data_IF_021712013587
#
_entry.id   IF_021712013587
#
_cell.length_a   1.000
_cell.length_b   1.000
_cell.length_c   1.000
_cell.angle_alpha   90.00
_cell.angle_beta   90.00
_cell.angle_gamma   90.00
#
_symmetry.space_group_name_H-M   'P 1'
#
loop_
_entity.id
_entity.type
_entity.pdbx_description
1 polymer ?
#
# COMPACT_ATOMS: atom_id res chain seq x y z
N UNK A 1 2.69 6.09 16.78
CA UNK A 1 2.36 6.98 15.97
C UNK A 1 2.86 6.10 14.90
N UNK A 2 4.18 5.83 14.19
CA UNK A 2 4.25 4.80 13.38
C UNK A 2 3.43 3.76 12.97
N UNK A 3 3.58 3.09 14.11
CA UNK A 3 2.22 1.96 13.73
C UNK A 3 0.95 2.22 13.73
N UNK A 4 0.06 3.80 14.23
CA UNK A 4 -0.82 3.73 13.00
C UNK A 4 -0.89 4.12 11.79
N UNK A 5 0.09 4.93 11.52
CA UNK A 5 0.17 4.96 10.18
C UNK A 5 0.26 3.83 9.39
N UNK A 6 0.87 3.02 9.73
CA UNK A 6 0.99 1.43 8.75
C UNK A 6 0.21 0.83 9.09
N UNK A 7 -0.59 0.47 9.92
CA UNK A 7 -2.25 0.01 10.51
C UNK A 7 -3.21 0.85 9.08
N UNK A 8 -2.99 2.02 8.73
CA UNK A 8 -3.92 3.14 8.18
C UNK A 8 -3.46 2.22 6.97
N UNK A 9 -2.46 2.78 6.39
CA UNK A 9 -1.29 2.00 5.09
C UNK A 9 -1.68 0.39 4.60
N UNK A 10 -1.43 -0.44 5.55
CA UNK A 10 -1.94 -1.78 5.05
C UNK A 10 -3.70 -1.61 4.80
N UNK A 11 -4.38 -1.23 5.67
CA UNK A 11 -5.69 -1.35 5.58
C UNK A 11 -6.16 -0.87 4.20
N UNK A 12 -5.79 0.76 3.74
CA UNK A 12 -6.06 0.89 2.35
C UNK A 12 -5.60 0.24 1.44
N UNK A 13 -4.03 -0.11 1.44
CA UNK A 13 -3.58 -1.09 0.81
C UNK A 13 -4.37 -2.26 0.30
N UNK A 14 -4.84 -2.70 1.49
CA UNK A 14 -6.20 -4.12 1.18
C UNK A 14 -7.35 -3.66 0.31
N UNK A 15 -7.91 -2.32 1.18
CA UNK A 15 -9.28 -2.14 0.33
C UNK A 15 -8.90 -2.00 -1.46
N UNK A 16 -8.16 -1.11 -1.36
CA UNK A 16 -7.36 -1.24 -2.85
C UNK A 16 -6.86 -1.95 -3.57
N UNK A 17 -6.54 -2.97 -2.99
CA UNK A 17 -6.01 -4.81 -3.96
C UNK A 17 -7.13 -5.32 -4.12
N UNK A 18 -8.06 -5.54 -3.27
CA UNK A 18 -9.47 -6.14 -3.67
C UNK A 18 -10.23 -5.40 -4.21
N UNK A 19 -10.32 -4.23 -4.66
CA UNK A 19 -10.50 -3.61 -5.77
C UNK A 19 -9.71 -3.66 -6.85
N UNK A 20 -8.81 -4.03 -7.04
CA UNK A 20 -7.96 -4.24 -8.18
C UNK A 20 -7.74 -5.37 -8.67
N UNK A 21 -8.02 -6.41 -7.48
CA UNK A 21 -8.07 -7.64 -7.95
C UNK A 21 -9.19 -8.43 -8.25
N UNK A 22 -10.44 -8.22 -7.67
CA UNK A 22 -11.07 -8.80 -8.42
C UNK A 22 -12.24 -8.26 -9.71
N UNK A 23 -12.04 -6.76 -9.80
CA UNK A 23 -12.49 -6.00 -10.96
C UNK A 23 -12.06 -6.93 -12.35
N UNK A 24 -10.16 -6.85 -12.60
CA UNK A 24 -9.79 -7.90 -13.27
C UNK A 24 -9.98 -9.13 -13.38
N UNK A 25 -10.03 -9.68 -12.32
CA UNK A 25 -10.15 -11.22 -12.29
C UNK A 25 -11.41 -11.73 -12.86
N UNK A 26 -12.48 -11.06 -12.64
CA UNK A 26 -13.49 -11.20 -13.31
C UNK A 26 -13.63 -11.06 -15.03
N UNK A 27 -12.83 -10.52 -15.49
CA UNK A 27 -12.39 -9.77 -16.80
C UNK A 27 -11.44 -10.31 -17.76
N UNK A 28 -10.45 -11.33 -17.12
CA UNK A 28 -9.24 -11.48 -17.31
C UNK A 28 -8.95 -13.29 -17.36
N UNK A 29 -8.92 -13.76 -16.08
CA UNK A 29 -9.10 -15.24 -15.42
C UNK A 29 -7.95 -15.79 -14.99
N UNK A 30 -6.93 -14.40 -15.14
CA UNK A 30 -5.12 -15.12 -14.46
C UNK A 30 -4.95 -13.66 -13.31
N UNK A 31 -4.87 -15.09 -12.06
CA UNK A 31 -4.62 -14.50 -10.86
C UNK A 31 -3.51 -14.24 -11.14
N UNK A 32 -2.85 -15.19 -11.54
CA UNK A 32 -1.29 -14.99 -11.44
C UNK A 32 -0.24 -14.38 -11.75
N UNK A 33 -0.78 -13.77 -13.13
CA UNK A 33 -0.29 -12.52 -13.45
C UNK A 33 -1.11 -11.18 -13.05
N UNK A 34 -2.43 -11.36 -12.23
CA UNK A 34 -2.82 -10.13 -11.79
C UNK A 34 -2.31 -10.01 -10.39
N UNK A 35 -2.05 -10.88 -9.77
CA UNK A 35 -1.77 -10.39 -8.53
C UNK A 35 -0.58 -9.54 -8.28
N UNK A 36 0.97 -9.74 -8.33
CA UNK A 36 2.02 -8.78 -9.01
C UNK A 36 1.46 -7.49 -9.22
N UNK A 37 0.74 -7.37 -9.95
CA UNK A 37 0.37 -5.86 -10.36
C UNK A 37 -0.70 -5.54 -9.76
N UNK A 38 -1.89 -5.99 -9.13
CA UNK A 38 -3.04 -5.50 -7.86
C UNK A 38 -2.48 -5.15 -6.77
N UNK A 39 -1.10 -6.00 -6.47
CA UNK A 39 -0.32 -5.65 -4.97
C UNK A 39 0.81 -3.93 -5.32
N UNK A 40 0.99 -4.15 -6.67
CA UNK A 40 1.88 -2.83 -6.77
C UNK A 40 0.56 -1.30 -7.09
N UNK A 41 0.01 -1.77 -7.77
CA UNK A 41 -1.33 -0.36 -7.90
C UNK A 41 -2.40 -0.60 -7.14
N UNK A 42 -2.36 -1.26 -5.46
CA UNK A 42 -3.18 -0.95 -4.62
C UNK A 42 -1.81 -0.23 -3.96
N UNK A 43 -0.81 -0.37 -3.55
CA UNK A 43 0.45 0.23 -3.01
C UNK A 43 0.58 1.48 -3.51
N UNK A 44 0.76 2.08 -4.54
CA UNK A 44 0.65 3.20 -5.13
C UNK A 44 -0.69 4.25 -4.52
N UNK A 45 -1.93 3.27 -5.08
CA UNK A 45 -3.01 3.91 -4.36
C UNK A 45 -3.12 4.63 -2.49
N UNK A 46 -2.53 3.62 -1.94
CA UNK A 46 -2.51 3.57 -0.81
C UNK A 46 -1.73 4.61 0.13
N UNK A 47 -0.76 5.00 -1.02
CA UNK A 47 0.20 5.64 -0.66
C UNK A 47 -0.25 7.48 -0.50
N UNK A 48 -1.39 7.28 -1.86
CA UNK A 48 -1.81 8.66 -2.42
C UNK A 48 -2.78 8.87 -1.37
N UNK A 49 -3.60 8.05 -1.40
CA UNK A 49 -4.29 8.23 -0.11
C UNK A 49 -4.50 8.24 1.05
N UNK A 50 -3.71 7.48 1.67
CA UNK A 50 -3.13 7.52 3.11
C UNK A 50 -2.78 9.20 3.48
N UNK A 51 -1.35 9.48 1.99
CA UNK A 51 -0.85 10.73 2.15
C UNK A 51 -2.07 11.82 2.11
N UNK A 52 -3.45 12.24 1.56
CA UNK A 52 -4.00 12.75 1.32
C UNK A 52 -5.37 12.60 2.46
N UNK A 53 -5.29 11.55 3.20
CA UNK A 53 -6.23 11.51 4.31
C UNK A 53 -5.96 12.16 5.54
N UNK A 54 -4.06 11.69 5.79
CA UNK A 54 -3.84 12.59 6.91
C UNK A 54 -3.03 13.76 6.80
N UNK A 55 -3.22 14.55 5.42
CA UNK A 55 -3.55 15.79 5.05
C UNK A 55 -4.49 16.45 5.24
N UNK A 56 -5.66 15.98 4.94
CA UNK A 56 -7.08 16.39 5.36
C UNK A 56 -7.19 16.67 7.11
N UNK A 57 -6.62 15.74 7.97
CA UNK A 57 -6.62 15.42 8.99
C UNK A 57 -5.92 16.36 9.91
N UNK A 58 -5.30 16.91 9.20
CA UNK A 58 -3.40 17.07 9.84
C UNK A 58 -3.01 16.42 10.72
N UNK A 59 -3.12 15.32 10.59
CA UNK A 59 -2.30 14.17 11.19
C UNK A 59 -1.02 14.10 10.70
N UNK A 60 -0.47 14.65 9.84
CA UNK A 60 1.11 15.03 9.43
C UNK A 60 1.62 15.54 10.66
N UNK A 61 1.01 16.42 11.28
CA UNK A 61 1.45 17.49 12.54
C UNK A 61 2.33 16.29 13.31
N UNK A 62 2.21 15.54 13.58
CA UNK A 62 2.49 13.95 14.39
C UNK A 62 3.62 13.60 14.43
N UNK A 63 4.34 13.71 13.46
CA UNK A 63 4.95 12.84 12.38
C UNK A 63 6.08 14.54 11.63
N UNK A 64 5.71 15.46 12.47
CA UNK A 64 7.11 16.32 11.98
C UNK A 64 8.46 16.22 13.18
N UNK A 65 8.10 15.95 13.97
CA UNK A 65 9.28 15.54 15.02
C UNK A 65 10.38 14.56 15.24
N UNK A 66 9.14 13.46 13.72
CA UNK A 66 10.70 12.25 13.38
C UNK A 66 11.76 12.35 12.62
N UNK A 67 12.86 12.34 13.06
CA UNK A 67 13.82 11.76 12.55
C UNK A 67 13.74 11.91 10.74
N UNK A 68 12.98 11.04 10.17
CA UNK A 68 12.73 10.45 9.29
C UNK A 68 11.93 11.09 8.38
N UNK A 69 11.55 11.57 7.11
CA UNK A 69 11.08 12.25 6.47
C UNK A 69 9.77 11.39 5.98
N UNK A 70 8.47 12.20 5.92
CA UNK A 70 7.31 11.51 6.20
C UNK A 70 7.10 10.32 4.42
N UNK A 71 7.26 10.79 3.58
CA UNK A 71 7.98 10.25 2.52
C UNK A 71 8.38 8.86 2.53
N UNK A 72 9.79 9.20 3.06
CA UNK A 72 10.42 8.09 3.47
C UNK A 72 9.62 6.84 3.93
N UNK A 73 9.33 6.63 5.12
CA UNK A 73 8.20 6.18 5.63
C UNK A 73 7.33 5.76 4.98
N UNK A 74 6.27 6.02 4.06
CA UNK A 74 5.50 5.72 3.35
C UNK A 74 6.10 4.75 1.99
N UNK A 75 7.10 5.39 1.56
CA UNK A 75 8.04 4.51 0.47
C UNK A 75 8.52 3.04 1.18
N UNK A 76 9.01 2.76 2.53
CA UNK A 76 9.07 1.71 3.66
C UNK A 76 8.58 1.28 3.28
N UNK A 77 6.86 1.67 3.71
CA UNK A 77 5.80 0.67 3.80
C UNK A 77 5.09 0.48 2.39
N UNK A 78 5.44 1.12 1.30
CA UNK A 78 5.25 0.78 0.13
C UNK A 78 6.33 -0.62 -0.27
N UNK A 79 7.69 -0.39 -0.04
CA UNK A 79 8.52 -1.59 -0.56
C UNK A 79 8.17 -2.96 -0.05
N UNK A 80 7.64 -2.48 1.63
CA UNK A 80 7.60 -3.89 1.93
C UNK A 80 6.27 -4.72 1.49
N UNK A 81 5.18 -3.79 1.09
CA UNK A 81 4.31 -4.42 0.60
C UNK A 81 4.50 -4.90 -0.88
N UNK A 82 5.54 -4.81 -1.30
CA UNK A 82 5.88 -5.22 -2.50
C UNK A 82 7.14 -6.30 -2.34
N UNK A 83 7.62 -6.79 -1.53
CA UNK A 83 8.21 -7.95 -1.08
C UNK A 83 7.36 -9.16 -0.90
N UNK A 84 6.04 -8.96 -0.79
CA UNK A 84 4.77 -10.30 -0.54
C UNK A 84 4.89 -10.98 -1.95
N UNK A 85 4.85 -10.30 -3.04
CA UNK A 85 4.70 -10.98 -4.38
C UNK A 85 6.22 -11.61 -5.09
N UNK A 86 7.20 -10.74 -4.26
CA UNK A 86 8.31 -10.93 -4.52
C UNK A 86 8.97 -12.02 -4.08
N UNK A 87 8.26 -12.89 -2.36
CA UNK A 87 8.54 -14.19 -2.17
C UNK A 87 7.68 -14.81 -2.46
N UNK A 88 6.22 -14.53 -2.55
CA UNK A 88 5.50 -15.49 -3.21
C UNK A 88 6.03 -16.42 -4.67
N UNK A 89 6.77 -15.42 -5.36
CA UNK A 89 6.86 -16.22 -6.86
C UNK A 89 8.54 -16.81 -6.69
N UNK A 90 9.17 -16.35 -5.59
CA UNK A 90 10.46 -17.15 -4.96
C UNK A 90 10.08 -18.49 -4.52
N UNK A 91 8.91 -18.83 -4.14
CA UNK A 91 8.46 -19.88 -3.00
C UNK A 91 7.68 -21.13 -4.07
N UNK A 92 6.63 -20.89 -5.14
CA UNK A 92 6.42 -21.35 -6.13
C UNK A 92 7.52 -21.58 -7.79
#
# INVERSE_FOLDING_TARGET
>A
MVLYLASKFYTHSMIFFIGFIILPYFSFGDFAYLFPRAVFLSGVAAVLYTWHDFRKRSLWALFDNLRYPKFLLLTGMFLSLQLIPIIVNLLL
#
